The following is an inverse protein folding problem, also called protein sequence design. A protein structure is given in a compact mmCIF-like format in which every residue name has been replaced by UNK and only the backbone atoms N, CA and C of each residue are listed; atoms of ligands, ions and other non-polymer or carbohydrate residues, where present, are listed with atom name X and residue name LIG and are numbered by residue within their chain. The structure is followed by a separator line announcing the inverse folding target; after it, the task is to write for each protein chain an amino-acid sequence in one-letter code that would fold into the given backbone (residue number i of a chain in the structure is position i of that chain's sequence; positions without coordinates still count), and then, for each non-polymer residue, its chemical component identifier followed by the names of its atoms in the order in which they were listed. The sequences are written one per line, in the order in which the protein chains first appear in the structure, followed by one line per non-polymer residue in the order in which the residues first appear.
data_IF_407863198437
#
_entry.id   IF_407863198437
#
_cell.length_a   1.000
_cell.length_b   1.000
_cell.length_c   1.000
_cell.angle_alpha   90.00
_cell.angle_beta   90.00
_cell.angle_gamma   90.00
#
_symmetry.space_group_name_H-M   'P 1'
#
loop_
_entity.id
_entity.type
_entity.pdbx_description
1 polymer ?
#
# COMPACT_ATOMS: atom_id res chain seq x y z
N UNK A 1 42.83 5.80 -72.64
CA UNK A 1 42.89 6.47 -71.06
C UNK A 1 41.97 5.51 -69.95
N UNK A 2 42.50 4.59 -69.80
CA UNK A 2 41.82 4.36 -67.44
C UNK A 2 41.06 4.66 -67.11
N UNK A 3 40.77 4.00 -66.39
CA UNK A 3 40.87 3.12 -65.49
C UNK A 3 39.67 2.70 -64.28
N UNK A 4 40.03 1.36 -63.77
CA UNK A 4 39.08 1.07 -63.08
C UNK A 4 38.82 1.93 -61.37
N UNK A 5 37.60 1.26 -60.99
CA UNK A 5 37.04 1.02 -59.74
C UNK A 5 35.59 1.79 -59.00
N UNK A 6 34.98 0.19 -58.62
CA UNK A 6 34.83 -0.15 -57.50
C UNK A 6 34.54 0.04 -55.82
N UNK A 7 33.00 -0.34 -55.57
CA UNK A 7 32.67 -0.77 -54.32
C UNK A 7 31.77 0.88 -53.85
N UNK A 8 30.74 0.81 -52.95
CA UNK A 8 30.19 1.05 -51.28
C UNK A 8 28.37 1.17 -51.92
N UNK A 9 28.19 -0.09 -51.52
CA UNK A 9 26.84 -0.19 -50.59
C UNK A 9 27.07 0.84 -49.52
N UNK A 10 25.52 1.00 -48.80
CA UNK A 10 24.58 1.41 -47.71
C UNK A 10 24.29 2.95 -47.43
N UNK A 11 22.87 3.54 -46.96
CA UNK A 11 21.88 2.28 -46.39
C UNK A 11 21.39 4.05 -46.04
N UNK A 12 20.25 4.21 -46.71
CA UNK A 12 19.30 5.21 -46.30
C UNK A 12 18.17 4.53 -45.52
N UNK A 13 18.42 4.30 -44.10
CA UNK A 13 17.37 4.45 -43.29
C UNK A 13 17.15 5.04 -42.47
N UNK A 14 15.65 5.84 -42.09
CA UNK A 14 15.13 6.63 -41.23
C UNK A 14 15.96 8.01 -40.60
N UNK A 15 15.67 9.25 -41.02
CA UNK A 15 15.20 10.49 -40.37
C UNK A 15 14.01 10.38 -39.86
N UNK A 16 13.37 10.06 -39.03
CA UNK A 16 12.44 10.34 -37.77
C UNK A 16 12.64 10.86 -36.92
N UNK A 17 13.01 12.17 -36.56
CA UNK A 17 13.46 12.86 -35.18
C UNK A 17 11.85 12.29 -34.44
N UNK A 18 12.28 11.92 -33.36
CA UNK A 18 11.19 11.71 -32.40
C UNK A 18 11.47 13.08 -31.35
N UNK A 19 10.79 13.84 -31.35
CA UNK A 19 10.55 14.98 -30.72
C UNK A 19 10.00 14.74 -29.16
N UNK A 20 10.65 13.80 -28.00
CA UNK A 20 10.88 13.39 -27.16
C UNK A 20 11.73 14.79 -26.29
N UNK A 21 11.69 15.85 -26.40
CA UNK A 21 12.41 16.54 -25.17
C UNK A 21 11.72 17.35 -24.67
N UNK A 22 11.10 17.51 -23.22
CA UNK A 22 11.09 18.27 -22.83
C UNK A 22 10.01 17.79 -20.76
N UNK A 23 10.69 17.47 -20.45
CA UNK A 23 9.92 16.52 -18.82
C UNK A 23 11.55 16.99 -17.92
N UNK A 24 11.59 18.17 -17.31
CA UNK A 24 12.12 18.23 -16.22
C UNK A 24 13.99 18.11 -16.06
N UNK A 25 14.87 18.93 -16.51
CA UNK A 25 16.47 18.57 -16.16
C UNK A 25 16.10 19.32 -14.92
N UNK A 26 15.90 18.58 -13.88
CA UNK A 26 16.48 18.59 -12.49
C UNK A 26 17.68 17.51 -12.95
N UNK A 27 18.82 18.34 -12.40
CA UNK A 27 20.23 17.11 -12.73
C UNK A 27 19.85 16.65 -10.99
N UNK A 28 20.10 15.32 -11.20
CA UNK A 28 20.34 14.33 -10.27
C UNK A 28 21.05 14.20 -9.74
N UNK A 29 21.99 15.20 -8.75
CA UNK A 29 22.92 15.27 -8.37
C UNK A 29 22.96 14.14 -7.24
N UNK A 30 23.26 12.92 -6.91
CA UNK A 30 23.72 12.12 -6.13
C UNK A 30 24.88 11.71 -6.10
N UNK A 31 25.84 11.59 -4.45
CA UNK A 31 26.66 10.74 -3.98
C UNK A 31 26.57 10.15 -4.76
N UNK A 32 28.15 9.25 -4.74
CA UNK A 32 28.87 8.13 -5.27
C UNK A 32 27.82 6.90 -4.45
N UNK A 33 28.26 6.99 -2.88
CA UNK A 33 27.24 6.48 -2.02
C UNK A 33 26.23 6.36 -2.37
N UNK A 34 24.97 7.35 -2.65
CA UNK A 34 23.71 7.20 -2.85
C UNK A 34 23.64 6.22 -3.91
N UNK A 35 24.23 6.54 -4.97
CA UNK A 35 24.06 5.77 -6.35
C UNK A 35 24.53 4.51 -6.25
N UNK A 36 25.00 3.98 -5.38
CA UNK A 36 25.62 2.67 -5.08
C UNK A 36 24.38 1.81 -4.30
N UNK A 37 23.84 2.82 -3.30
CA UNK A 37 23.00 2.73 -2.53
C UNK A 37 21.43 2.12 -3.60
N UNK A 38 21.31 3.16 -4.54
CA UNK A 38 19.99 3.10 -5.57
C UNK A 38 20.66 1.55 -6.43
N UNK A 39 22.36 1.10 -6.55
CA UNK A 39 21.94 -0.04 -7.27
C UNK A 39 21.58 -1.59 -7.15
N UNK A 40 21.89 -1.26 -5.68
CA UNK A 40 21.31 -2.44 -4.59
C UNK A 40 19.58 -2.41 -4.28
N UNK A 41 19.07 -1.30 -4.70
CA UNK A 41 17.27 -0.87 -4.86
C UNK A 41 17.52 -1.53 -6.19
N UNK A 42 18.00 -1.10 -7.22
CA UNK A 42 17.34 -1.62 -8.66
C UNK A 42 17.61 -3.03 -8.73
N UNK A 43 18.63 -3.51 -7.65
CA UNK A 43 19.05 -4.79 -8.22
C UNK A 43 17.97 -5.63 -7.58
N UNK A 44 17.60 -5.36 -6.43
CA UNK A 44 16.52 -6.29 -5.46
C UNK A 44 15.30 -6.00 -6.35
N UNK A 45 14.98 -4.83 -6.79
CA UNK A 45 13.63 -4.46 -7.89
C UNK A 45 13.39 -5.29 -9.22
N UNK A 46 14.30 -5.63 -9.90
CA UNK A 46 14.86 -6.26 -10.72
C UNK A 46 14.72 -7.70 -10.77
N UNK A 47 15.12 -8.60 -9.74
CA UNK A 47 15.70 -10.09 -9.77
C UNK A 47 14.54 -10.17 -8.55
N UNK A 48 14.46 -9.86 -7.24
CA UNK A 48 14.12 -10.83 -6.30
C UNK A 48 12.51 -10.11 -6.11
N UNK A 49 11.94 -8.75 -6.23
CA UNK A 49 10.80 -8.39 -5.68
C UNK A 49 9.34 -9.02 -6.56
N UNK A 50 8.34 -9.11 -5.46
CA UNK A 50 7.06 -9.52 -6.38
C UNK A 50 6.56 -9.01 -7.49
N UNK A 51 7.45 -7.93 -7.43
CA UNK A 51 6.70 -7.13 -8.86
C UNK A 51 7.75 -7.82 -9.86
N UNK A 52 8.87 -7.96 -9.90
CA UNK A 52 9.72 -9.02 -10.94
C UNK A 52 9.38 -10.41 -11.06
N UNK A 53 8.97 -11.19 -10.58
CA UNK A 53 8.55 -12.38 -10.54
C UNK A 53 7.09 -12.12 -11.50
N UNK A 54 6.13 -11.37 -11.80
CA UNK A 54 4.96 -10.87 -11.96
C UNK A 54 5.73 -10.53 -13.53
N UNK A 55 6.27 -9.52 -13.39
CA UNK A 55 6.79 -8.94 -14.94
C UNK A 55 7.43 -10.40 -15.70
N UNK A 56 8.41 -11.00 -15.08
CA UNK A 56 9.28 -12.31 -15.53
C UNK A 56 7.97 -13.27 -16.04
N UNK A 57 6.93 -13.70 -15.25
CA UNK A 57 6.05 -14.87 -15.97
C UNK A 57 4.95 -14.13 -17.10
N UNK A 58 5.24 -13.12 -16.92
CA UNK A 58 3.86 -12.49 -18.35
C UNK A 58 4.90 -12.90 -20.13
N UNK A 59 3.92 -13.12 -20.98
CA UNK A 59 3.99 -13.66 -22.11
C UNK A 59 3.63 -12.36 -22.81
N UNK A 60 4.05 -11.07 -22.48
CA UNK A 60 3.00 -10.40 -23.20
C UNK A 60 4.81 -9.81 -23.59
N UNK A 61 4.76 -9.26 -25.08
CA UNK A 61 5.27 -9.21 -25.43
C UNK A 61 6.20 -7.92 -25.16
N UNK A 62 5.15 -6.60 -24.74
CA UNK A 62 5.82 -5.14 -24.71
C UNK A 62 6.07 -5.00 -23.00
N UNK A 63 5.42 -6.09 -21.82
CA UNK A 63 6.36 -6.34 -20.84
C UNK A 63 7.36 -7.01 -21.08
N UNK A 64 7.94 -7.93 -21.49
CA UNK A 64 9.09 -8.58 -21.61
C UNK A 64 10.23 -6.89 -22.80
N UNK A 65 9.58 -6.73 -23.26
CA UNK A 65 10.47 -5.25 -23.92
C UNK A 65 11.02 -4.26 -23.01
N UNK A 66 9.86 -3.86 -22.16
CA UNK A 66 9.98 -2.96 -20.87
C UNK A 66 10.78 -4.01 -19.85
N UNK A 67 11.03 -4.84 -19.52
CA UNK A 67 11.83 -5.57 -18.45
C UNK A 67 12.96 -5.83 -18.81
N UNK A 68 13.14 -6.20 -20.23
CA UNK A 68 14.28 -6.09 -20.91
C UNK A 68 15.15 -4.84 -20.83
N UNK A 69 14.78 -3.38 -21.38
CA UNK A 69 15.25 -2.12 -21.33
C UNK A 69 15.57 -2.08 -19.80
N UNK A 70 14.63 -2.03 -19.13
CA UNK A 70 15.22 -2.30 -17.42
C UNK A 70 16.31 -2.51 -16.90
N UNK A 71 16.58 -3.47 -17.46
CA UNK A 71 18.08 -4.66 -17.29
C UNK A 71 19.27 -3.80 -18.16
N UNK A 72 18.59 -3.54 -19.16
CA UNK A 72 19.84 -2.90 -20.18
C UNK A 72 20.32 -1.67 -19.26
N UNK A 73 19.26 -0.86 -18.64
CA UNK A 73 19.65 0.33 -18.33
C UNK A 73 20.23 -0.13 -16.82
N UNK A 74 20.18 -1.14 -16.26
CA UNK A 74 20.65 -1.10 -14.81
C UNK A 74 22.21 -1.62 -15.12
N UNK A 75 22.65 -2.83 -15.92
CA UNK A 75 23.76 -2.76 -16.57
C UNK A 75 24.60 -1.97 -17.23
N UNK A 76 23.98 -0.71 -18.09
CA UNK A 76 24.79 0.65 -18.10
C UNK A 76 24.88 1.00 -16.46
N UNK A 77 24.27 1.53 -15.84
CA UNK A 77 24.51 1.92 -14.95
C UNK A 77 25.84 1.33 -13.73
N UNK A 78 26.05 0.49 -13.97
CA UNK A 78 26.97 -0.66 -13.46
C UNK A 78 28.77 -0.21 -14.55
N UNK A 79 28.36 -0.47 -15.64
CA UNK A 79 29.55 0.24 -16.36
C UNK A 79 29.29 1.79 -15.75
N UNK A 80 28.49 2.39 -16.15
CA UNK A 80 28.87 4.29 -15.44
C UNK A 80 29.84 4.22 -14.03
N UNK A 81 29.43 3.05 -13.44
CA UNK A 81 29.85 3.54 -12.15
C UNK A 81 31.69 2.93 -11.95
N UNK A 82 31.93 1.90 -12.84
CA UNK A 82 33.69 1.28 -12.98
C UNK A 82 33.83 2.55 -13.81
N UNK A 83 33.37 3.25 -14.75
CA UNK A 83 33.95 4.74 -15.58
C UNK A 83 34.10 5.85 -14.28
N UNK A 84 33.90 5.71 -13.30
CA UNK A 84 33.45 6.58 -12.30
C UNK A 84 32.56 8.17 -12.67
N UNK A 85 31.68 7.60 -13.22
CA UNK A 85 30.62 8.88 -14.34
C UNK A 85 29.26 8.60 -12.91
N UNK A 86 29.33 9.05 -12.07
CA UNK A 86 28.47 8.66 -11.39
C UNK A 86 26.47 9.20 -11.28
N UNK A 87 27.12 10.40 -12.47
CA UNK A 87 26.30 11.10 -12.68
C UNK A 87 24.89 10.34 -14.37
N UNK A 88 25.92 9.85 -14.22
CA UNK A 88 25.36 8.92 -15.70
C UNK A 88 24.47 7.71 -15.41
N UNK A 89 25.55 7.20 -14.20
CA UNK A 89 24.89 5.84 -13.02
C UNK A 89 24.08 6.38 -12.76
N UNK A 90 23.65 7.44 -12.34
CA UNK A 90 22.57 7.62 -11.23
C UNK A 90 20.99 7.89 -12.11
N UNK A 91 21.44 8.56 -13.03
CA UNK A 91 20.34 8.67 -14.27
C UNK A 91 19.88 7.64 -14.95
N UNK A 92 20.80 6.53 -15.38
CA UNK A 92 20.54 5.09 -15.71
C UNK A 92 20.14 4.23 -14.95
N UNK A 93 20.10 4.39 -13.49
CA UNK A 93 19.62 3.84 -12.34
C UNK A 93 17.92 4.39 -12.13
N UNK A 94 17.76 5.71 -12.39
CA UNK A 94 16.23 6.45 -12.52
C UNK A 94 15.24 5.81 -13.78
N UNK A 95 16.09 5.89 -14.89
CA UNK A 95 15.28 5.39 -15.99
C UNK A 95 14.98 3.74 -15.40
N UNK A 96 15.82 2.70 -15.22
CA UNK A 96 15.96 1.37 -14.93
C UNK A 96 14.31 1.28 -14.35
N UNK A 97 14.43 2.17 -13.59
CA UNK A 97 13.56 2.40 -11.79
C UNK A 97 12.05 2.21 -12.97
N UNK A 98 11.59 3.00 -13.71
CA UNK A 98 10.65 3.55 -14.78
C UNK A 98 10.27 2.91 -15.50
N UNK A 99 11.24 1.86 -16.55
CA UNK A 99 11.05 0.83 -17.47
C UNK A 99 10.39 -0.18 -16.24
N UNK A 100 10.82 -0.35 -15.30
CA UNK A 100 10.45 -1.93 -14.51
C UNK A 100 9.23 -1.66 -14.04
N UNK A 101 8.31 -0.39 -13.77
CA UNK A 101 7.21 0.12 -12.94
C UNK A 101 5.93 0.43 -13.96
N UNK A 102 6.63 0.68 -15.29
CA UNK A 102 5.93 0.78 -16.77
C UNK A 102 5.30 -1.10 -16.82
N UNK A 103 6.26 -1.90 -17.02
CA UNK A 103 6.49 -2.95 -17.15
C UNK A 103 5.38 -3.63 -16.15
N UNK A 104 5.26 -3.49 -15.20
CA UNK A 104 4.19 -4.09 -14.07
C UNK A 104 3.14 -3.36 -14.28
N UNK A 105 2.91 -2.32 -14.35
CA UNK A 105 1.35 -1.46 -14.59
C UNK A 105 1.17 -2.21 -15.92
N UNK A 106 1.68 -2.24 -17.04
CA UNK A 106 1.21 -3.19 -18.25
C UNK A 106 1.43 -4.68 -17.82
N UNK A 107 1.87 -5.36 -17.18
CA UNK A 107 1.63 -6.65 -16.90
C UNK A 107 0.32 -6.98 -15.90
N UNK A 108 0.06 -5.71 -15.41
CA UNK A 108 -1.10 -6.09 -14.48
C UNK A 108 -2.54 -5.53 -15.10
N UNK A 109 -2.28 -5.25 -16.65
CA UNK A 109 -3.11 -4.89 -17.38
C UNK A 109 -4.03 -5.62 -18.73
N UNK A 110 -3.47 -6.93 -19.08
CA UNK A 110 -3.29 -7.76 -20.10
C UNK A 110 -3.66 -9.24 -20.46
N UNK A 111 -2.91 -9.61 -18.84
CA UNK A 111 -2.96 -10.86 -18.68
C UNK A 111 -4.46 -11.69 -17.81
N UNK A 112 -5.05 -10.64 -17.04
CA UNK A 112 -5.83 -10.10 -16.12
C UNK A 112 -7.05 -10.00 -16.30
N UNK A 113 -7.89 -10.20 -17.18
CA UNK A 113 -9.65 -9.79 -18.07
C UNK A 113 -10.41 -11.03 -17.75
N UNK A 114 -10.02 -12.29 -17.89
CA UNK A 114 -10.67 -13.88 -17.56
C UNK A 114 -10.05 -14.16 -16.45
N UNK A 115 -8.98 -14.70 -16.12
CA UNK A 115 -8.70 -15.51 -15.32
C UNK A 115 -8.48 -14.77 -13.49
N UNK A 116 -8.51 -13.56 -13.70
CA UNK A 116 -8.89 -12.40 -12.41
C UNK A 116 -10.02 -12.06 -11.92
N UNK A 117 -10.88 -11.64 -13.31
CA UNK A 117 -11.68 -11.43 -12.75
C UNK A 117 -12.68 -12.71 -12.18
N UNK A 118 -12.52 -13.68 -13.01
CA UNK A 118 -13.59 -14.74 -12.48
C UNK A 118 -13.23 -14.70 -10.86
N UNK A 119 -11.51 -14.90 -10.69
CA UNK A 119 -10.97 -15.26 -9.04
C UNK A 119 -11.59 -13.90 -8.32
N UNK A 120 -11.57 -12.35 -8.74
CA UNK A 120 -12.30 -11.44 -8.21
C UNK A 120 -13.86 -11.93 -7.84
N UNK A 121 -14.48 -12.17 -8.95
CA UNK A 121 -15.95 -12.57 -9.03
C UNK A 121 -16.29 -13.85 -7.69
N UNK A 122 -15.64 -14.34 -7.79
CA UNK A 122 -15.25 -15.74 -6.59
C UNK A 122 -15.25 -15.25 -5.61
N UNK A 123 -14.29 -14.29 -5.34
CA UNK A 123 -13.61 -13.41 -4.04
C UNK A 123 -14.44 -12.72 -3.28
N UNK A 124 -15.68 -12.08 -4.49
CA UNK A 124 -16.35 -11.47 -4.22
C UNK A 124 -17.49 -11.68 -3.96
N UNK A 125 -18.12 -13.00 -4.17
CA UNK A 125 -19.29 -13.95 -3.98
C UNK A 125 -19.16 -14.12 -2.61
N UNK A 126 -18.00 -14.50 -2.06
CA UNK A 126 -17.92 -14.92 -0.87
C UNK A 126 -18.39 -13.74 -0.07
N UNK A 127 -17.81 -12.67 -0.47
CA UNK A 127 -17.78 -11.36 1.04
C UNK A 127 -19.23 -11.27 0.65
N UNK A 128 -20.49 -11.11 -0.33
CA UNK A 128 -21.54 -11.11 -0.50
C UNK A 128 -22.35 -12.10 0.19
N UNK A 129 -21.88 -13.33 0.60
CA UNK A 129 -22.95 -14.25 1.15
C UNK A 129 -22.66 -13.64 2.54
N UNK A 130 -21.26 -13.76 3.02
CA UNK A 130 -21.02 -13.36 4.06
C UNK A 130 -22.01 -11.94 4.91
N UNK A 131 -21.88 -10.54 3.89
CA UNK A 131 -22.68 -9.72 4.30
C UNK A 131 -24.21 -9.91 4.41
N UNK A 132 -24.49 -10.42 3.30
CA UNK A 132 -26.17 -10.57 3.33
C UNK A 132 -26.45 -11.51 4.61
N UNK A 133 -25.72 -12.40 5.22
CA UNK A 133 -25.76 -13.33 6.47
C UNK A 133 -25.73 -12.31 7.77
N UNK A 134 -25.12 -11.20 7.75
CA UNK A 134 -25.30 -9.96 8.55
C UNK A 134 -26.11 -9.17 8.33
N UNK A 135 -26.60 -9.07 7.07
CA UNK A 135 -27.43 -7.78 7.11
C UNK A 135 -29.05 -8.36 7.08
N UNK A 136 -29.04 -9.74 6.92
CA UNK A 136 -30.61 -10.15 7.65
C UNK A 136 -30.16 -10.42 8.86
N UNK A 137 -29.11 -10.76 10.41
CA UNK A 137 -28.79 -10.66 11.35
C UNK A 137 -29.20 -9.17 12.02
N UNK A 138 -28.59 -8.81 11.24
CA UNK A 138 -28.79 -6.97 11.96
C UNK A 138 -30.46 -6.54 12.01
N UNK A 139 -30.71 -6.83 10.03
CA UNK A 139 -32.16 -6.67 10.36
C UNK A 139 -32.80 -7.42 11.24
N UNK A 140 -32.69 -8.77 11.57
CA UNK A 140 -33.32 -9.23 12.76
C UNK A 140 -32.97 -8.43 13.83
N UNK A 141 -31.61 -7.96 14.57
CA UNK A 141 -31.77 -7.03 15.65
C UNK A 141 -32.54 -5.79 16.10
N UNK A 142 -33.03 -5.04 15.02
CA UNK A 142 -33.38 -4.18 13.99
C UNK A 142 -35.00 -3.88 14.25
N UNK A 143 -35.39 -5.30 14.24
CA UNK A 143 -37.18 -5.44 13.61
C UNK A 143 -36.85 -4.84 12.27
N UNK A 144 -36.29 -5.34 11.76
CA UNK A 144 -36.32 -4.59 9.85
C UNK A 144 -36.12 -5.78 9.47
N UNK A 145 -36.57 -7.06 10.07
CA UNK A 145 -36.33 -8.33 8.68
C UNK A 145 -37.00 -8.17 7.31
N UNK A 146 -38.43 -7.71 7.34
CA UNK A 146 -39.12 -7.28 5.58
C UNK A 146 -38.20 -6.69 4.71
N UNK A 147 -37.84 -5.62 5.37
CA UNK A 147 -36.57 -4.76 4.44
C UNK A 147 -35.21 -5.68 4.34
N UNK A 148 -35.01 -6.23 5.26
CA UNK A 148 -33.59 -6.92 4.62
C UNK A 148 -33.82 -8.30 3.63
N UNK A 149 -35.26 -8.80 3.72
CA UNK A 149 -35.39 -9.87 3.16
C UNK A 149 -36.43 -9.30 1.63
N UNK A 150 -36.43 -8.14 1.54
CA UNK A 150 -36.33 -7.39 0.30
C UNK A 150 -35.15 -7.11 -0.21
N UNK A 151 -34.38 -6.97 0.13
CA UNK A 151 -32.77 -6.12 -0.38
C UNK A 151 -32.28 -7.64 -0.57
N UNK A 152 -32.05 -9.04 0.25
CA UNK A 152 -31.85 -10.09 -0.18
C UNK A 152 -32.67 -10.56 -1.66
N UNK A 153 -33.80 -10.52 -1.48
CA UNK A 153 -34.01 -11.16 -2.56
C UNK A 153 -33.81 -10.13 -3.96
N UNK A 154 -33.90 -8.76 -3.87
CA UNK A 154 -33.09 -8.03 -5.08
C UNK A 154 -31.74 -8.62 -5.38
N UNK A 155 -30.83 -8.54 -4.30
CA UNK A 155 -29.27 -9.11 -4.79
C UNK A 155 -29.46 -10.45 -5.23
N UNK A 156 -29.82 -11.69 -4.65
CA UNK A 156 -30.25 -12.74 -5.32
C UNK A 156 -31.02 -12.83 -6.79
N UNK A 157 -31.50 -11.89 -7.16
CA UNK A 157 -31.63 -11.76 -8.65
C UNK A 157 -30.23 -11.05 -9.25
N UNK A 158 -29.62 -10.15 -8.94
CA UNK A 158 -28.45 -9.81 -9.89
C UNK A 158 -27.04 -10.35 -9.73
N UNK A 159 -27.19 -11.50 -8.49
CA UNK A 159 -26.37 -12.86 -8.56
C UNK A 159 -26.00 -13.64 -9.78
N UNK A 160 -27.52 -14.13 -9.45
CA UNK A 160 -28.05 -15.13 -10.73
C UNK A 160 -28.16 -14.52 -12.01
N UNK A 161 -28.27 -13.32 -12.53
CA UNK A 161 -27.87 -12.58 -13.41
C UNK A 161 -26.08 -12.65 -13.79
N UNK A 162 -25.37 -12.29 -12.44
CA UNK A 162 -23.93 -12.23 -12.52
C UNK A 162 -23.60 -13.96 -13.11
N UNK A 163 -24.05 -14.71 -12.28
CA UNK A 163 -23.14 -16.04 -12.57
C UNK A 163 -23.76 -16.78 -13.78
N UNK A 164 -25.01 -16.39 -14.63
CA UNK A 164 -25.11 -16.68 -16.24
C UNK A 164 -23.96 -15.56 -17.16
N UNK A 165 -23.57 -14.50 -16.50
CA UNK A 165 -22.65 -13.87 -17.26
C UNK A 165 -21.55 -14.37 -17.41
N UNK A 166 -20.84 -14.79 -16.17
CA UNK A 166 -20.28 -16.58 -16.04
C UNK A 166 -20.02 -17.29 -16.81
N UNK A 167 -21.03 -17.98 -16.43
CA UNK A 167 -21.72 -19.19 -17.99
C UNK A 167 -21.23 -19.29 -19.40
N UNK A 168 -21.54 -17.50 -19.37
CA UNK A 168 -21.74 -17.42 -20.87
C UNK A 168 -20.51 -16.46 -21.68
N UNK A 169 -19.17 -16.93 -20.96
CA UNK A 169 -17.68 -16.47 -20.99
C UNK A 169 -17.19 -14.79 -21.04
N UNK A 170 -18.59 -14.26 -20.09
CA UNK A 170 -18.20 -12.60 -19.92
C UNK A 170 -17.85 -11.99 -18.17
N UNK A 171 -16.74 -12.73 -18.12
CA UNK A 171 -16.70 -12.46 -16.74
C UNK A 171 -16.55 -11.32 -16.32
N UNK A 172 -15.78 -10.32 -16.85
CA UNK A 172 -15.92 -8.91 -16.81
C UNK A 172 -17.00 -8.49 -16.13
N UNK A 173 -18.03 -8.27 -17.60
CA UNK A 173 -19.24 -8.24 -17.04
C UNK A 173 -19.88 -8.60 -15.69
N UNK A 174 -20.39 -10.02 -15.75
CA UNK A 174 -20.16 -10.77 -14.71
C UNK A 174 -19.52 -10.04 -13.42
N UNK A 175 -18.37 -9.74 -13.10
CA UNK A 175 -17.58 -8.78 -11.97
C UNK A 175 -18.49 -7.15 -11.67
N UNK A 176 -19.00 -7.01 -13.35
CA UNK A 176 -18.81 -5.63 -12.60
C UNK A 176 -20.57 -5.20 -11.97
N UNK A 177 -20.88 -6.62 -12.48
CA UNK A 177 -22.33 -6.40 -11.55
C UNK A 177 -22.28 -6.86 -10.14
N UNK A 178 -21.18 -8.32 -9.95
CA UNK A 178 -21.47 -8.29 -8.53
C UNK A 178 -20.74 -7.32 -7.71
N UNK A 179 -19.92 -6.38 -7.97
CA UNK A 179 -19.23 -5.51 -7.62
C UNK A 179 -20.31 -4.73 -7.32
N UNK A 180 -20.98 -4.22 -8.10
CA UNK A 180 -22.61 -3.54 -7.50
C UNK A 180 -22.89 -3.41 -6.42
N UNK A 181 -23.46 -5.17 -6.12
CA UNK A 181 -24.24 -5.37 -5.34
C UNK A 181 -23.47 -5.49 -4.43
N UNK A 182 -22.18 -5.83 -4.06
CA UNK A 182 -21.39 -5.89 -2.50
C UNK A 182 -21.30 -4.24 -2.27
N UNK A 183 -21.80 -3.34 -2.93
CA UNK A 183 -21.30 -1.75 -2.60
C UNK A 183 -22.85 -1.48 -2.08
N UNK A 184 -24.40 -1.89 -2.71
CA UNK A 184 -25.25 -1.88 -2.64
C UNK A 184 -25.89 -2.53 -0.66
N UNK A 185 -25.54 -4.29 -0.52
CA UNK A 185 -25.29 -4.68 0.50
C UNK A 185 -24.60 -3.57 1.70
N UNK A 186 -23.42 -3.45 1.52
CA UNK A 186 -22.57 -2.31 2.42
C UNK A 186 -23.45 -1.15 2.37
N UNK A 187 -23.83 -0.62 1.80
CA UNK A 187 -24.08 0.59 1.66
C UNK A 187 -25.68 0.88 3.08
N UNK A 188 -26.38 -0.44 2.79
CA UNK A 188 -27.39 -1.22 3.71
C UNK A 188 -27.49 -1.49 5.22
N UNK A 189 -26.30 -2.16 5.12
CA UNK A 189 -25.75 -2.83 6.43
C UNK A 189 -25.15 -0.90 7.02
N UNK A 190 -24.17 -0.35 6.59
CA UNK A 190 -23.86 0.96 6.87
C UNK A 190 -25.24 1.72 7.34
N UNK A 191 -26.25 1.97 6.78
CA UNK A 191 -27.40 2.76 7.10
C UNK A 191 -27.96 2.05 7.99
N UNK A 192 -28.27 1.01 8.53
CA UNK A 192 -28.66 0.28 9.66
C UNK A 192 -27.79 0.20 10.90
N UNK A 193 -26.44 0.58 11.00
CA UNK A 193 -25.20 0.63 11.98
C UNK A 193 -24.93 2.29 11.76
N UNK A 194 -25.58 3.02 11.38
CA UNK A 194 -25.21 4.53 11.30
C UNK A 194 -25.66 4.52 13.01
N UNK A 195 -25.20 5.27 13.55
CA UNK A 195 -24.84 5.52 14.98
C UNK A 195 -24.49 4.42 15.81
N UNK A 196 -23.91 3.41 15.41
CA UNK A 196 -23.75 2.37 16.03
C UNK A 196 -22.39 2.60 16.46
N UNK A 197 -21.63 2.58 17.86
CA UNK A 197 -19.97 2.43 17.62
C UNK A 197 -19.60 0.85 18.68
N UNK A 198 -19.40 0.36 17.35
CA UNK A 198 -19.02 -1.19 17.54
C UNK A 198 -18.07 -0.96 18.90
N UNK A 199 -18.41 -0.58 20.28
CA UNK A 199 -17.03 -0.90 21.05
C UNK A 199 -16.48 -2.82 21.19
N UNK A 200 -15.48 -2.91 20.38
CA UNK A 200 -14.72 -4.19 20.71
C UNK A 200 -13.86 -4.66 21.68
N UNK A 201 -15.01 -4.35 23.07
CA UNK A 201 -14.39 -4.71 24.20
C UNK A 201 -13.33 -6.05 24.27
N UNK A 202 -12.09 -5.71 25.14
CA UNK A 202 -11.05 -6.30 25.02
C UNK A 202 -11.24 -7.15 26.22
N UNK A 203 -11.20 -8.57 26.65
CA UNK A 203 -11.49 -8.95 27.99
C UNK A 203 -10.32 -10.10 28.47
N UNK A 204 -9.91 -9.44 29.05
CA UNK A 204 -8.32 -9.47 30.73
C UNK A 204 -8.93 -10.65 31.62
N UNK A 205 -8.12 -11.38 31.52
CA UNK A 205 -7.95 -12.48 32.88
C UNK A 205 -8.15 -11.80 34.10
N UNK A 206 -6.87 -10.72 34.39
CA UNK A 206 -6.76 -10.43 35.12
C UNK A 206 -5.94 -9.23 34.59
N UNK A 207 -6.53 -7.88 36.17
CA UNK A 207 -5.28 -6.64 35.91
C UNK A 207 -3.61 -6.21 35.72
N UNK A 208 -3.42 -7.45 36.08
CA UNK A 208 -2.03 -7.74 35.71
C UNK A 208 -2.16 -8.07 34.11
N UNK A 209 -2.71 -8.70 33.36
CA UNK A 209 -2.82 -9.10 31.63
C UNK A 209 -2.81 -7.55 31.45
N UNK A 210 -4.22 -7.06 31.55
CA UNK A 210 -4.44 -5.71 31.13
C UNK A 210 -3.46 -5.05 31.66
N UNK A 211 -2.74 -4.14 32.31
CA UNK A 211 -1.39 -3.83 32.50
C UNK A 211 -0.86 -4.10 31.16
N UNK A 212 0.11 -5.08 31.59
CA UNK A 212 0.93 -5.58 30.59
C UNK A 212 0.34 -5.21 28.75
N UNK A 213 -0.74 -5.75 28.56
CA UNK A 213 -1.04 -5.44 27.25
C UNK A 213 -1.22 -3.81 26.81
N UNK A 214 -1.01 -3.04 28.04
CA UNK A 214 -1.36 -1.67 27.98
C UNK A 214 0.33 -0.83 28.35
N UNK A 215 1.31 -2.24 28.58
CA UNK A 215 2.71 -1.23 28.48
C UNK A 215 3.09 -1.73 26.67
N UNK A 216 2.72 -2.56 26.18
CA UNK A 216 3.11 -3.01 25.15
C UNK A 216 2.49 -1.71 24.04
N UNK A 217 1.17 -1.67 24.16
CA UNK A 217 0.55 -0.25 23.33
C UNK A 217 1.07 0.87 24.02
N UNK A 218 1.48 0.73 25.22
CA UNK A 218 2.39 2.24 25.17
C UNK A 218 3.43 2.25 25.00
N UNK A 219 4.42 0.92 24.58
CA UNK A 219 5.06 0.95 24.16
C UNK A 219 5.61 1.08 22.52
N UNK A 220 4.66 0.61 21.54
CA UNK A 220 3.87 0.98 20.76
C UNK A 220 4.07 2.32 19.78
N UNK A 221 3.14 2.69 20.62
CA UNK A 221 2.95 4.69 20.17
C UNK A 221 4.35 5.19 20.53
N UNK A 222 5.35 4.55 21.66
CA UNK A 222 6.37 5.44 21.36
C UNK A 222 7.44 5.71 20.40
N UNK A 223 7.48 3.97 20.02
CA UNK A 223 7.97 3.78 18.67
C UNK A 223 7.40 4.44 17.41
N UNK A 224 6.50 4.83 17.41
CA UNK A 224 5.70 5.93 16.78
C UNK A 224 5.81 7.07 16.91
N UNK A 225 6.35 7.50 17.84
CA UNK A 225 7.56 8.96 18.12
C UNK A 225 8.39 9.11 17.06
N UNK A 226 9.26 7.93 17.53
CA UNK A 226 10.38 7.68 16.75
C UNK A 226 10.83 7.98 15.34
N UNK A 227 9.53 7.22 14.58
CA UNK A 227 9.60 7.24 13.36
C UNK A 227 9.10 8.42 12.59
N UNK A 228 8.03 8.86 13.42
CA UNK A 228 7.04 10.15 12.76
C UNK A 228 7.51 11.51 12.81
N UNK A 229 8.36 11.03 14.27
CA UNK A 229 8.60 13.04 14.30
C UNK A 229 10.11 13.51 14.46
N UNK A 230 11.07 12.48 13.86
CA UNK A 230 12.52 12.45 13.73
C UNK A 230 12.31 13.80 12.77
N UNK A 231 11.63 14.05 11.87
CA UNK A 231 12.11 15.10 10.56
C UNK A 231 11.54 16.13 11.22
N UNK A 232 10.25 15.95 12.02
CA UNK A 232 9.07 17.32 12.35
C UNK A 232 10.20 17.79 13.32
N UNK A 233 11.00 17.05 14.36
CA UNK A 233 11.49 17.73 15.68
C UNK A 233 12.67 18.43 15.42
N UNK A 234 13.28 18.52 14.06
CA UNK A 234 14.38 19.22 13.48
C UNK A 234 13.60 20.80 13.56
N UNK A 235 12.47 21.41 13.91
CA UNK A 235 11.91 22.48 13.56
C UNK A 235 11.79 22.77 14.93
N UNK A 236 12.18 23.91 15.78
CA UNK A 236 12.63 23.89 17.41
C UNK A 236 11.20 24.05 17.66
N UNK A 237 10.10 24.59 17.46
CA UNK A 237 8.53 24.90 17.94
C UNK A 237 8.13 23.77 17.73
N UNK A 238 8.19 22.74 16.96
CA UNK A 238 7.52 21.41 16.73
C UNK A 238 7.86 20.63 17.83
N UNK A 239 9.04 20.89 18.23
CA UNK A 239 9.86 20.05 19.00
C UNK A 239 9.67 20.39 20.96
N UNK A 240 9.57 21.83 20.75
CA UNK A 240 8.89 22.52 22.14
C UNK A 240 8.03 22.24 22.67
N UNK A 241 6.53 22.16 21.27
CA UNK A 241 5.17 21.86 21.77
C UNK A 241 5.36 20.04 21.46
N UNK A 242 5.52 19.21 20.84
CA UNK A 242 5.88 17.75 21.34
C UNK A 242 6.28 17.45 22.98
N UNK A 243 7.45 18.09 23.02
CA UNK A 243 8.37 17.17 23.67
C UNK A 243 7.41 17.46 25.73
N UNK A 244 6.82 19.02 25.41
CA UNK A 244 6.03 19.10 26.98
C UNK A 244 5.22 17.57 27.28
N UNK A 245 4.69 16.86 25.70
CA UNK A 245 3.58 15.57 26.13
C UNK A 245 4.75 14.66 26.03
N UNK A 246 5.81 14.34 25.87
CA UNK A 246 6.53 13.38 25.75
C UNK A 246 7.26 13.39 27.24
N UNK A 247 7.38 14.34 28.14
CA UNK A 247 8.01 14.29 29.00
C UNK A 247 6.50 14.37 30.32
N UNK A 248 5.81 14.55 30.25
CA UNK A 248 4.60 14.09 30.97
C UNK A 248 3.98 12.49 30.49
N UNK A 249 4.62 12.05 29.52
CA UNK A 249 4.06 10.62 29.19
C UNK A 249 5.32 10.01 30.04
N UNK A 250 6.62 10.26 29.65
CA UNK A 250 7.51 9.53 30.39
C UNK A 250 7.18 9.53 32.15
N UNK A 251 6.68 10.60 32.89
CA UNK A 251 6.21 10.90 34.29
C UNK A 251 5.38 9.96 34.21
N UNK A 252 4.40 9.85 33.73
CA UNK A 252 3.22 9.04 34.07
C UNK A 252 3.63 8.00 33.70
N UNK A 253 4.44 7.07 32.63
CA UNK A 253 4.86 5.65 32.75
C UNK A 253 5.40 5.19 34.00
N UNK A 254 6.05 6.23 34.32
CA UNK A 254 7.07 5.51 35.56
C UNK A 254 6.39 5.57 36.72
N UNK A 255 4.94 6.04 36.88
CA UNK A 255 4.27 6.18 37.80
C UNK A 255 3.74 5.15 37.76
N UNK A 256 3.27 4.64 36.78
CA UNK A 256 2.29 3.20 36.58
C UNK A 256 3.10 2.21 36.63
N UNK A 257 4.31 2.47 36.28
CA UNK A 257 5.41 1.21 36.93
C UNK A 257 5.40 0.85 38.30
N UNK A 258 5.55 2.22 39.16
CA UNK A 258 5.70 2.10 40.44
C UNK A 258 4.43 1.89 41.14
N UNK A 259 3.34 2.01 40.69
CA UNK A 259 1.53 0.91 41.14
C UNK A 259 1.69 -0.10 40.87
N UNK A 260 2.32 -1.10 39.89
CA UNK A 260 2.14 -2.37 39.35
C UNK A 260 3.56 -2.88 40.31
N UNK A 261 4.36 -2.13 40.67
CA UNK A 261 5.63 -2.53 41.69
C UNK A 261 5.38 -3.14 42.81
N UNK A 262 3.69 -2.29 43.00
CA UNK A 262 3.02 -2.13 44.43
C UNK A 262 2.18 -2.93 44.31
N UNK A 263 1.79 -3.95 42.85
CA UNK A 263 0.17 -5.04 42.49
C UNK A 263 -0.75 -4.13 42.55
N UNK A 264 -0.92 -2.63 42.42
CA UNK A 264 -1.63 -2.36 42.15
C UNK A 264 -2.07 -1.54 40.64
N UNK A 265 -2.55 -3.16 40.06
CA UNK A 265 -2.57 -3.08 38.41
C UNK A 265 -3.82 -2.19 38.02
N UNK A 266 -4.93 -2.20 39.22
CA UNK A 266 -5.79 -1.14 38.75
C UNK A 266 -5.39 0.30 38.46
N UNK A 267 -4.55 0.86 39.10
CA UNK A 267 -4.17 2.16 39.22
C UNK A 267 -3.05 2.24 37.91
N UNK A 268 -2.35 1.09 37.80
CA UNK A 268 -1.17 1.45 36.86
C UNK A 268 -2.36 1.38 35.51
N UNK A 269 -2.89 0.56 35.13
CA UNK A 269 -3.50 0.24 33.70
C UNK A 269 -4.04 2.17 33.32
N UNK A 270 -4.75 2.70 34.69
CA UNK A 270 -5.12 4.11 34.31
C UNK A 270 -4.00 5.18 33.87
N UNK A 271 -3.03 4.84 34.88
CA UNK A 271 -1.75 5.73 34.43
C UNK A 271 -0.92 5.44 33.18
N UNK A 272 -0.69 4.25 32.82
CA UNK A 272 -0.47 3.96 31.43
C UNK A 272 -1.39 4.68 30.39
N UNK A 273 -2.72 4.38 30.70
CA UNK A 273 -3.85 4.97 29.36
C UNK A 273 -3.48 6.11 29.44
N UNK A 274 -3.01 7.61 30.39
CA UNK A 274 -3.27 8.66 30.45
C UNK A 274 -1.79 8.79 29.87
N UNK A 275 -0.41 8.49 30.11
CA UNK A 275 0.51 8.11 29.37
C UNK A 275 0.45 7.81 28.03
N UNK A 276 -0.25 6.95 27.29
CA UNK A 276 -0.19 6.64 25.96
C UNK A 276 -1.24 8.07 25.08
N UNK A 277 -2.20 8.53 25.96
CA UNK A 277 -2.87 9.84 25.43
C UNK A 277 -1.98 10.74 25.15
N UNK A 278 -0.67 11.33 25.92
CA UNK A 278 -0.14 12.17 26.10
C UNK A 278 1.03 11.97 24.51
N UNK A 279 1.27 10.49 24.35
CA UNK A 279 1.88 10.36 23.53
C UNK A 279 1.35 10.87 21.73
N UNK A 280 0.26 10.41 22.29
CA UNK A 280 -1.31 10.67 21.02
C UNK A 280 -1.08 11.94 20.46
N UNK A 281 -1.44 13.09 22.02
CA UNK A 281 -1.15 14.14 21.70
C UNK A 281 0.56 15.10 21.32
N UNK A 282 0.97 14.24 21.48
CA UNK A 282 2.32 14.51 21.30
C UNK A 282 2.54 14.74 19.27
N UNK A 283 2.14 13.37 18.51
CA UNK A 283 2.14 12.54 17.45
C UNK A 283 1.11 14.24 16.79
N UNK A 284 -0.29 13.93 17.28
CA UNK A 284 -1.20 15.07 16.70
C UNK A 284 -0.70 16.46 16.97
N UNK A 285 -0.06 16.46 17.23
CA UNK A 285 0.56 18.33 17.80
C UNK A 285 1.92 18.57 16.57
N UNK A 286 2.18 17.14 16.07
CA UNK A 286 3.86 17.55 15.33
C UNK A 286 2.91 17.32 13.55
N UNK A 287 1.13 17.13 13.78
CA UNK A 287 0.70 17.14 12.71
C UNK A 287 0.09 15.74 11.80
N UNK A 288 0.48 14.92 12.51
CA UNK A 288 -0.27 13.36 12.16
C UNK A 288 -1.35 12.97 12.99
N UNK A 289 -2.34 12.53 12.22
CA UNK A 289 -4.08 12.06 12.93
C UNK A 289 -3.84 10.50 12.95
N UNK A 290 -3.95 10.00 14.46
CA UNK A 290 -3.89 8.55 15.28
C UNK A 290 -5.74 8.96 15.32
N UNK A 291 -6.33 7.79 14.98
CA UNK A 291 -7.37 8.12 15.73
C UNK A 291 -7.14 7.37 17.12
N UNK A 292 -8.28 7.66 18.01
CA UNK A 292 -7.99 7.22 19.87
C UNK A 292 -8.54 5.85 19.59
#
# INVERSE_FOLDING_TARGET
MKTFSIIMILLSIFYTENSYATHSEKQLHKSAKQTQQQIKFVEKLLTVSSAAQKVRASEDVNVKSLYRAANDLYNNALTYMEDHNVEAAAESLFHATEMMFRAVKVAGKKAIVNDNDKRLFDARMDSINALLDAMVRIGKEKGLAENTDKIKSMADAEIANAMALMKTGQPYSARKVIDSVYVEIKTAISEMRNGDTLVRTLHFETKKDEYLYELDRNDTHKMLVTLLLEEKMKNPRTKKRAQRFLDKAAALRKDAEAFAEKGDYAKAVEVCEESTKQIVRAIRSSGFFIPG
#
